data_IF_442228734648
#
_entry.id   IF_442228734648
#
_cell.length_a   1.000
_cell.length_b   1.000
_cell.length_c   1.000
_cell.angle_alpha   90.00
_cell.angle_beta   90.00
_cell.angle_gamma   90.00
#
_symmetry.space_group_name_H-M   'P 1'
#
loop_
_entity.id
_entity.type
_entity.pdbx_description
1 polymer ?
#
# COMPACT_ATOMS: atom_id res chain seq x y z
N UNK A 1 -3.58 10.63 20.34
CA UNK A 1 -4.88 9.93 20.13
C UNK A 1 -5.53 9.75 18.83
N UNK A 2 -6.00 9.00 18.38
CA UNK A 2 -7.08 9.53 17.14
C UNK A 2 -8.91 9.35 17.57
N UNK A 3 -9.46 9.92 16.40
CA UNK A 3 -10.88 10.17 16.81
C UNK A 3 -11.48 9.86 15.41
N UNK A 4 -12.88 9.18 15.35
CA UNK A 4 -13.69 8.97 13.97
C UNK A 4 -14.34 9.83 14.02
N UNK A 5 -14.88 10.54 12.96
CA UNK A 5 -15.26 11.32 12.24
C UNK A 5 -16.37 11.23 10.99
N UNK A 6 -17.78 10.91 11.31
CA UNK A 6 -18.27 10.31 10.17
C UNK A 6 -18.53 11.47 9.29
N UNK A 7 -18.37 11.10 8.47
CA UNK A 7 -18.62 12.28 6.85
C UNK A 7 -19.69 12.11 6.58
N UNK A 8 -20.34 13.37 5.01
CA UNK A 8 -21.51 13.35 4.93
C UNK A 8 -21.90 12.50 4.10
N UNK A 9 -22.75 11.58 3.93
CA UNK A 9 -22.95 10.19 3.09
C UNK A 9 -23.24 9.37 3.78
N UNK A 10 -24.09 7.99 3.32
CA UNK A 10 -24.16 6.78 4.14
C UNK A 10 -23.05 6.00 4.69
N UNK A 11 -22.56 5.84 5.97
CA UNK A 11 -21.11 5.20 6.68
C UNK A 11 -20.13 5.18 5.78
N UNK A 12 -19.31 6.76 5.61
CA UNK A 12 -18.46 7.33 5.47
C UNK A 12 -18.13 7.62 6.73
N UNK A 13 -16.21 7.68 6.82
CA UNK A 13 -15.96 7.66 7.82
C UNK A 13 -14.46 8.15 7.79
N UNK A 14 -14.26 9.50 8.36
CA UNK A 14 -12.58 9.75 8.38
C UNK A 14 -12.25 9.58 9.82
N UNK A 15 -10.68 9.13 9.65
CA UNK A 15 -9.77 8.92 11.07
C UNK A 15 -9.20 10.34 10.86
N UNK A 16 -9.31 10.86 12.35
CA UNK A 16 -8.32 12.05 12.73
C UNK A 16 -7.39 12.12 13.79
N UNK A 17 -6.33 12.56 13.64
CA UNK A 17 -5.52 12.41 14.80
C UNK A 17 -4.47 13.81 14.72
N UNK A 18 -3.42 14.04 15.48
CA UNK A 18 -2.62 14.98 16.04
C UNK A 18 -0.89 13.95 15.69
N UNK A 19 0.22 14.50 15.21
CA UNK A 19 1.20 14.42 14.59
C UNK A 19 2.36 14.67 15.48
N UNK A 20 3.33 14.15 15.25
CA UNK A 20 4.40 14.49 16.75
C UNK A 20 4.72 15.81 17.04
N UNK A 21 4.45 16.56 15.74
CA UNK A 21 4.21 18.14 15.75
C UNK A 21 3.41 18.82 16.45
N UNK A 22 2.08 18.18 16.94
CA UNK A 22 0.99 18.57 17.52
C UNK A 22 -0.36 18.84 16.31
N UNK A 23 0.59 19.09 14.95
CA UNK A 23 -0.41 19.08 13.57
C UNK A 23 -1.92 18.24 13.18
N UNK A 24 -3.01 18.80 13.40
CA UNK A 24 -3.88 17.93 13.08
C UNK A 24 -4.00 17.24 11.60
N UNK A 25 -3.90 16.13 11.60
CA UNK A 25 -3.86 14.92 10.29
C UNK A 25 -5.32 14.42 10.09
N UNK A 26 -5.54 14.05 8.84
CA UNK A 26 -6.99 13.36 9.06
C UNK A 26 -6.48 12.63 7.38
N UNK A 27 -7.01 10.63 7.34
CA UNK A 27 -7.50 10.29 6.44
C UNK A 27 -8.54 9.74 6.71
N UNK A 28 -9.09 9.63 5.06
CA UNK A 28 -10.76 8.89 4.83
C UNK A 28 -10.43 7.41 4.46
N UNK A 29 -11.45 7.06 5.47
CA UNK A 29 -11.41 5.79 5.27
C UNK A 29 -12.33 5.20 4.40
N UNK A 30 -13.22 6.09 3.94
CA UNK A 30 -14.33 5.41 2.74
C UNK A 30 -15.52 4.68 3.65
N UNK A 31 -16.60 4.23 3.03
CA UNK A 31 -17.69 3.72 3.57
C UNK A 31 -17.53 2.39 3.99
N UNK A 32 -17.71 2.23 5.62
CA UNK A 32 -17.46 1.02 6.25
C UNK A 32 -19.10 1.04 7.64
N UNK A 33 -18.71 0.14 8.14
CA UNK A 33 -20.16 -0.44 9.63
C UNK A 33 -19.04 0.66 10.44
N UNK A 34 -19.34 0.94 11.46
CA UNK A 34 -19.30 2.16 12.48
C UNK A 34 -18.00 0.87 13.12
N UNK A 35 -18.30 -0.50 13.35
CA UNK A 35 -17.72 -1.57 14.44
C UNK A 35 -16.28 -1.59 13.34
N UNK A 36 -16.42 -1.58 11.80
CA UNK A 36 -15.22 -2.04 11.86
C UNK A 36 -14.47 -0.26 11.28
N UNK A 37 -15.33 0.74 11.22
CA UNK A 37 -13.78 1.99 11.56
C UNK A 37 -13.22 2.14 13.14
N UNK A 38 -13.95 1.81 14.12
CA UNK A 38 -13.65 1.37 15.73
C UNK A 38 -12.55 0.78 15.07
N UNK A 39 -12.45 -0.49 14.79
CA UNK A 39 -11.69 -1.75 14.83
C UNK A 39 -10.34 -0.85 13.87
N UNK A 40 -10.63 -0.15 13.26
CA UNK A 40 -9.33 0.44 12.05
C UNK A 40 -8.47 0.90 13.15
N UNK A 41 -9.49 2.37 14.42
CA UNK A 41 -9.03 2.89 14.94
C UNK A 41 -8.08 2.34 16.08
N UNK A 42 -8.55 1.37 16.87
CA UNK A 42 -7.49 0.47 17.20
C UNK A 42 -6.21 0.18 17.34
N UNK A 43 -6.05 -0.06 15.77
CA UNK A 43 -5.22 -0.72 15.33
C UNK A 43 -4.39 0.54 14.99
N UNK A 44 -4.74 1.37 14.16
CA UNK A 44 -3.95 2.41 14.03
C UNK A 44 -3.19 3.08 15.04
N UNK A 45 -4.32 3.07 16.21
CA UNK A 45 -3.31 3.77 17.62
C UNK A 45 -2.45 3.04 18.12
N UNK A 46 -2.10 1.67 17.88
CA UNK A 46 -1.95 0.59 18.43
C UNK A 46 -0.17 0.85 17.34
N UNK A 47 -0.30 1.08 15.53
CA UNK A 47 0.56 1.64 15.17
C UNK A 47 1.22 2.68 15.24
N UNK A 48 0.85 3.84 15.64
CA UNK A 48 0.93 5.24 16.08
C UNK A 48 2.14 4.74 17.29
N UNK A 49 1.83 4.14 18.47
CA UNK A 49 2.56 3.48 19.34
C UNK A 49 3.63 2.84 19.35
N UNK A 50 4.15 1.65 18.16
CA UNK A 50 4.74 1.48 17.57
C UNK A 50 5.89 2.09 16.76
N UNK A 51 5.73 2.89 15.81
CA UNK A 51 5.90 4.34 14.82
C UNK A 51 6.76 4.93 15.88
N UNK A 52 6.41 5.39 16.82
CA UNK A 52 6.58 6.53 17.75
C UNK A 52 7.32 5.76 18.51
N UNK A 53 7.36 5.12 19.07
CA UNK A 53 8.97 4.01 20.00
C UNK A 53 9.85 3.69 19.53
N UNK A 54 9.84 3.46 17.64
CA UNK A 54 10.60 2.92 17.17
C UNK A 54 10.73 1.02 17.32
N UNK A 55 9.80 0.28 17.93
CA UNK A 55 9.78 -0.78 17.88
C UNK A 55 9.17 -1.73 16.76
N UNK A 56 9.56 -3.16 16.83
CA UNK A 56 8.84 -3.35 15.95
C UNK A 56 7.56 -3.95 15.82
N UNK A 57 7.41 -3.87 14.66
CA UNK A 57 5.43 -4.42 15.05
C UNK A 57 4.89 -5.73 15.14
N UNK A 58 4.29 -5.91 15.98
CA UNK A 58 3.59 -7.29 15.83
C UNK A 58 3.26 -7.57 14.96
N UNK A 59 3.16 -9.29 15.15
CA UNK A 59 2.75 -10.11 13.68
C UNK A 59 1.17 -9.94 13.31
N UNK A 60 0.43 -9.56 14.39
CA UNK A 60 -0.85 -9.48 13.95
C UNK A 60 -1.32 -8.40 13.73
N UNK A 61 0.01 -7.29 13.66
CA UNK A 61 -0.25 -5.54 12.60
C UNK A 61 0.01 -5.86 11.80
N UNK A 62 1.50 -6.51 11.60
CA UNK A 62 1.90 -6.68 10.51
C UNK A 62 0.63 -7.40 9.15
N UNK A 63 -0.28 -8.40 9.62
CA UNK A 63 -1.22 -9.10 8.89
C UNK A 63 -2.06 -8.57 8.49
N UNK A 64 -2.81 -7.66 9.53
CA UNK A 64 -3.28 -6.27 9.82
C UNK A 64 -3.21 -5.46 8.29
N UNK A 65 -1.93 -5.00 8.50
CA UNK A 65 -1.30 -3.92 7.45
C UNK A 65 -1.48 -4.73 5.78
N UNK A 66 -1.03 -5.83 5.25
CA UNK A 66 -1.18 -6.50 4.61
C UNK A 66 -2.63 -6.73 3.95
N UNK A 67 -3.27 -7.37 5.07
CA UNK A 67 -4.86 -7.15 4.74
C UNK A 67 -5.93 -6.57 4.49
N UNK A 68 -4.70 -5.05 4.26
CA UNK A 68 -4.95 -3.70 4.09
C UNK A 68 -5.30 -3.30 2.50
N UNK A 69 -6.98 -2.96 2.19
CA UNK A 69 -7.14 -2.33 0.36
C UNK A 69 -5.53 -1.37 0.10
N UNK A 70 -5.34 -1.65 -1.06
CA UNK A 70 -4.52 -0.28 -1.70
C UNK A 70 -4.53 0.92 -1.33
N UNK A 71 -5.97 1.37 -1.25
CA UNK A 71 -6.05 2.60 -1.11
C UNK A 71 -5.84 3.14 0.27
N UNK A 72 -6.19 2.10 1.10
CA UNK A 72 -5.59 2.79 2.62
C UNK A 72 -4.62 2.72 2.71
N UNK A 73 -3.63 1.41 2.80
CA UNK A 73 -2.54 0.71 2.45
C UNK A 73 -1.46 2.52 2.28
N UNK A 74 -1.83 3.30 0.81
CA UNK A 74 -1.45 4.31 0.31
C UNK A 74 -1.68 5.45 0.88
N UNK A 75 -2.75 5.52 1.92
CA UNK A 75 -3.02 6.57 2.53
C UNK A 75 -2.60 6.73 3.86
N UNK A 76 -2.09 5.01 4.49
CA UNK A 76 -0.91 5.26 5.38
C UNK A 76 0.25 5.64 4.98
N UNK A 77 0.76 5.11 3.82
CA UNK A 77 2.42 4.88 2.99
C UNK A 77 2.58 6.85 3.36
N UNK A 78 1.74 7.47 2.66
CA UNK A 78 1.24 8.66 2.26
C UNK A 78 2.01 9.54 3.71
N UNK A 79 1.47 8.62 4.97
CA UNK A 79 1.57 9.84 6.13
C UNK A 79 2.72 9.73 6.96
N UNK A 80 3.41 8.34 6.39
CA UNK A 80 5.07 7.56 6.69
C UNK A 80 4.58 6.49 8.03
N UNK A 81 3.38 6.07 8.48
CA UNK A 81 2.99 5.02 9.11
C UNK A 81 3.83 4.14 8.34
N UNK A 82 3.71 3.53 6.87
CA UNK A 82 4.10 2.58 6.46
C UNK A 82 5.01 2.44 4.96
N UNK A 83 5.95 1.77 4.91
CA UNK A 83 6.60 1.64 3.48
C UNK A 83 5.49 1.52 2.26
N UNK A 84 5.60 2.13 1.63
CA UNK A 84 4.52 2.22 0.23
C UNK A 84 4.92 0.77 -0.05
N UNK A 85 3.64 -0.20 -0.61
CA UNK A 85 3.87 -1.39 -1.66
C UNK A 85 4.42 -1.21 -2.91
N UNK A 86 5.40 -1.87 -3.00
CA UNK A 86 6.67 -1.60 -4.07
C UNK A 86 5.77 -2.27 -5.68
N UNK A 87 4.59 -1.34 -6.15
CA UNK A 87 4.13 -1.71 -7.28
C UNK A 87 5.07 -1.31 -8.12
N UNK A 88 5.62 -2.67 -9.06
CA UNK A 88 6.54 -3.16 -10.11
C UNK A 88 5.33 -3.20 -11.17
N UNK A 89 5.57 -2.05 -11.93
CA UNK A 89 4.28 -2.21 -13.45
C UNK A 89 4.88 -3.52 -14.09
N UNK A 90 4.29 -4.61 -14.94
CA UNK A 90 4.71 -5.40 -15.44
C UNK A 90 6.02 -5.36 -16.48
N UNK A 91 5.29 -4.23 -17.36
CA UNK A 91 6.86 -3.39 -18.15
C UNK A 91 8.00 -3.52 -17.32
N UNK A 92 7.90 -2.71 -16.19
CA UNK A 92 8.91 -2.93 -15.06
C UNK A 92 9.80 -3.76 -14.84
N UNK A 93 8.88 -5.01 -14.52
CA UNK A 93 9.40 -6.32 -14.14
C UNK A 93 10.19 -6.96 -15.17
N UNK A 94 9.12 -7.41 -16.43
CA UNK A 94 9.89 -7.63 -17.62
C UNK A 94 10.95 -7.19 -17.66
N UNK A 95 11.33 -5.81 -17.92
CA UNK A 95 12.53 -5.17 -18.42
C UNK A 95 13.54 -4.91 -17.63
N UNK A 96 13.42 -5.32 -16.51
CA UNK A 96 14.62 -5.67 -14.73
C UNK A 96 15.00 -7.23 -15.58
N UNK A 97 13.90 -7.89 -15.62
CA UNK A 97 14.18 -9.10 -15.96
C UNK A 97 15.61 -9.50 -17.08
N UNK A 98 15.10 -8.86 -18.24
CA UNK A 98 15.39 -9.41 -19.23
C UNK A 98 17.44 -8.42 -19.33
N UNK A 99 17.25 -7.15 -18.23
CA UNK A 99 18.55 -6.43 -18.28
C UNK A 99 19.28 -7.44 -17.36
N UNK A 100 18.79 -8.27 -16.82
CA UNK A 100 19.20 -9.20 -15.52
C UNK A 100 20.09 -10.45 -16.57
N UNK A 101 19.79 -11.35 -17.28
CA UNK A 101 19.48 -12.49 -18.31
C UNK A 101 21.01 -12.06 -19.73
N UNK A 102 22.10 -11.44 -18.53
CA UNK A 102 23.53 -11.52 -19.62
C UNK A 102 23.90 -12.88 -20.53
N UNK A 103 23.27 -13.54 -19.49
CA UNK A 103 23.97 -15.09 -19.88
C UNK A 103 23.60 -15.43 -21.05
N UNK A 104 22.65 -15.08 -21.59
CA UNK A 104 22.06 -15.84 -23.00
C UNK A 104 22.36 -15.44 -24.23
N UNK A 105 22.41 -16.17 -25.25
CA UNK A 105 22.61 -16.29 -26.34
C UNK A 105 21.95 -14.75 -27.54
N UNK A 106 22.11 -14.09 -28.48
CA UNK A 106 21.57 -13.02 -28.90
C UNK A 106 20.27 -13.25 -29.58
N UNK A 107 20.50 -14.24 -30.24
CA UNK A 107 18.90 -15.20 -30.64
C UNK A 107 17.45 -15.45 -29.17
N UNK A 108 18.02 -15.94 -28.25
CA UNK A 108 17.36 -16.56 -27.50
C UNK A 108 16.82 -14.56 -26.47
N UNK A 109 17.89 -13.89 -26.74
CA UNK A 109 17.12 -12.72 -25.94
C UNK A 109 16.41 -11.81 -26.78
N UNK A 110 16.41 -12.11 -27.84
CA UNK A 110 15.41 -11.56 -29.20
C UNK A 110 13.87 -12.19 -29.16
N UNK A 111 14.01 -13.24 -29.00
CA UNK A 111 12.33 -13.79 -28.49
C UNK A 111 12.24 -13.87 -27.59
N UNK A 112 12.65 -13.79 -26.29
CA UNK A 112 12.34 -12.94 -25.12
C UNK A 112 11.93 -11.82 -24.92
N UNK A 113 12.65 -10.72 -25.79
CA UNK A 113 11.74 -9.52 -25.93
C UNK A 113 10.26 -9.54 -26.43
N UNK A 114 10.37 -10.53 -27.71
CA UNK A 114 8.79 -10.82 -28.14
C UNK A 114 7.81 -11.22 -27.32
N UNK A 115 8.32 -12.03 -26.67
CA UNK A 115 7.17 -12.79 -25.39
C UNK A 115 6.97 -11.83 -24.29
N UNK A 116 8.07 -10.86 -23.82
CA UNK A 116 7.42 -9.79 -23.00
C UNK A 116 6.47 -8.89 -23.70
N UNK A 117 6.86 -8.40 -25.15
CA UNK A 117 6.20 -7.29 -25.71
C UNK A 117 4.69 -7.93 -26.18
N UNK A 118 4.49 -9.51 -26.46
CA UNK A 118 3.15 -10.19 -25.89
C UNK A 118 2.32 -10.27 -24.65
N UNK A 119 2.73 -10.14 -24.19
CA UNK A 119 2.39 -10.22 -22.33
C UNK A 119 2.39 -8.80 -21.98
N UNK A 120 2.68 -7.94 -22.16
CA UNK A 120 2.41 -6.54 -22.14
C UNK A 120 1.16 -6.36 -22.98
N UNK A 121 1.30 -6.66 -24.12
CA UNK A 121 -0.06 -6.15 -25.48
C UNK A 121 -0.75 -6.56 -24.73
N UNK A 122 -0.68 -8.22 -24.31
CA UNK A 122 -2.40 -9.02 -23.75
C UNK A 122 -2.15 -8.04 -21.96
N UNK A 123 -2.09 -8.30 -21.37
CA UNK A 123 -2.32 -7.60 -20.05
C UNK A 123 -2.17 -5.99 -19.87
N UNK A 124 -1.39 -5.34 -20.31
CA UNK A 124 -1.08 -4.11 -20.50
C UNK A 124 0.22 -3.67 -19.53
N UNK A 125 0.75 -2.35 -20.07
CA UNK A 125 1.33 -2.25 -19.37
C UNK A 125 1.84 -1.67 -17.78
N UNK A 126 0.71 -1.10 -17.52
CA UNK A 126 1.05 -1.06 -16.10
C UNK A 126 -0.09 -1.90 -14.88
N UNK A 127 -0.42 -2.59 -15.29
CA UNK A 127 -0.73 -4.16 -14.27
C UNK A 127 -0.17 -4.39 -13.41
N UNK A 128 0.05 -4.12 -12.50
CA UNK A 128 0.75 -4.14 -10.73
C UNK A 128 0.24 -5.05 -9.89
#
# INVERSE_FOLDING_TARGET
MASLIRENGRDSWKLRWHDSEGRRCSIGLGVMPKKSAEQFKSRFEELQGVVRSNTPKPVGLIEWLDGLDDELHSRLAAKGFVEPRAKRSLREFCDSYQESRRDIAGATSIRDRQVVDLLIEFFGPHRS
#
